data_IF_875052371803
#
_entry.id   IF_875052371803
#
_cell.length_a   1.000
_cell.length_b   1.000
_cell.length_c   1.000
_cell.angle_alpha   90.00
_cell.angle_beta   90.00
_cell.angle_gamma   90.00
#
_symmetry.space_group_name_H-M   'P 1'
#
loop_
_entity.id
_entity.type
_entity.pdbx_description
1 polymer ?
#
# COMPACT_ATOMS: atom_id res chain seq x y z
N UNK A 1 1.79 -28.05 32.26
CA UNK A 1 1.11 -28.73 31.21
C UNK A 1 -0.01 -27.57 30.58
N UNK A 2 0.02 -26.55 29.46
CA UNK A 2 -0.11 -26.04 28.69
C UNK A 2 0.70 -24.49 28.27
N UNK A 3 1.98 -25.04 27.52
CA UNK A 3 2.95 -24.10 26.69
C UNK A 3 1.90 -23.35 25.87
N UNK A 4 2.26 -22.38 26.18
CA UNK A 4 1.29 -21.40 25.54
C UNK A 4 1.38 -21.36 23.75
N UNK A 5 0.28 -21.56 23.28
CA UNK A 5 0.78 -21.40 21.71
C UNK A 5 1.06 -19.85 21.42
N UNK A 6 2.62 -19.83 21.15
CA UNK A 6 3.23 -19.03 20.34
C UNK A 6 2.42 -18.88 19.32
N UNK A 7 1.43 -18.27 19.00
CA UNK A 7 1.00 -18.01 17.20
C UNK A 7 2.16 -17.75 16.47
N UNK A 8 2.22 -18.53 15.86
CA UNK A 8 3.33 -18.51 14.45
C UNK A 8 3.13 -16.92 14.30
N UNK A 9 3.93 -16.29 14.93
CA UNK A 9 4.36 -14.50 14.04
C UNK A 9 4.71 -15.45 12.83
N UNK A 10 4.45 -14.79 11.52
CA UNK A 10 4.84 -14.93 10.45
C UNK A 10 6.41 -14.42 10.50
N UNK A 11 6.93 -15.37 10.50
CA UNK A 11 8.97 -14.93 10.60
C UNK A 11 9.60 -14.67 9.36
N UNK A 12 9.23 -13.09 8.91
CA UNK A 12 9.86 -12.44 7.95
C UNK A 12 11.44 -12.95 8.02
N UNK A 13 11.66 -12.70 6.67
CA UNK A 13 13.33 -12.96 6.41
C UNK A 13 13.75 -11.63 7.26
N UNK A 14 15.26 -11.99 7.60
CA UNK A 14 15.69 -11.12 8.52
C UNK A 14 16.62 -9.81 7.73
N UNK A 15 16.74 -10.20 6.09
CA UNK A 15 17.54 -9.30 5.79
C UNK A 15 16.00 -7.83 5.38
N UNK A 16 13.82 -8.63 5.27
CA UNK A 16 12.93 -7.56 5.82
C UNK A 16 12.77 -6.59 6.41
N UNK A 17 13.05 -7.78 7.57
CA UNK A 17 12.58 -7.29 9.28
C UNK A 17 13.01 -5.99 9.12
N UNK A 18 14.14 -5.52 9.06
CA UNK A 18 14.30 -4.00 9.12
C UNK A 18 13.43 -2.77 8.58
N UNK A 19 13.39 -3.23 7.34
CA UNK A 19 12.92 -2.47 6.25
C UNK A 19 11.01 -2.39 6.60
N UNK A 20 10.63 -3.77 6.89
CA UNK A 20 8.95 -3.35 7.06
C UNK A 20 8.66 -2.81 8.67
N UNK A 21 9.70 -3.29 9.26
CA UNK A 21 9.17 -2.55 10.49
C UNK A 21 9.61 -1.12 10.90
N UNK A 22 10.43 -0.19 9.79
CA UNK A 22 10.80 0.88 10.05
C UNK A 22 8.88 1.60 9.59
N UNK A 23 7.82 1.19 8.60
CA UNK A 23 6.63 1.25 8.65
C UNK A 23 5.38 0.72 10.14
N UNK A 24 6.50 0.59 11.48
CA UNK A 24 5.56 0.37 12.30
C UNK A 24 4.50 1.89 12.83
N UNK A 25 5.54 3.17 12.73
CA UNK A 25 5.15 4.34 13.45
C UNK A 25 3.82 4.56 13.08
N UNK A 26 3.62 4.52 11.70
CA UNK A 26 2.15 4.54 11.28
C UNK A 26 0.83 4.01 11.78
N UNK A 27 0.93 2.76 12.55
CA UNK A 27 0.23 1.84 13.10
C UNK A 27 -0.01 1.54 14.43
N UNK A 28 -1.08 1.01 14.88
CA UNK A 28 -0.88 0.49 16.13
C UNK A 28 -0.64 -0.72 16.12
N UNK A 29 0.09 -1.64 17.13
CA UNK A 29 0.57 -3.16 16.90
C UNK A 29 -0.22 -4.03 16.37
N UNK A 30 -1.69 -3.96 16.48
CA UNK A 30 -2.38 -4.94 16.46
C UNK A 30 -3.08 -4.84 14.46
N UNK A 31 -2.59 -3.69 14.31
CA UNK A 31 -2.75 -2.79 12.85
C UNK A 31 -1.83 -3.56 11.85
N UNK A 32 -0.63 -2.72 12.36
CA UNK A 32 0.46 -3.08 11.79
C UNK A 32 1.09 -4.77 11.66
N UNK A 33 0.59 -5.97 12.43
CA UNK A 33 0.58 -7.06 12.27
C UNK A 33 -0.36 -7.41 10.97
N UNK A 34 -1.48 -6.88 10.94
CA UNK A 34 -2.37 -6.99 9.30
C UNK A 34 -2.10 -6.39 8.16
N UNK A 35 -1.61 -5.28 8.44
CA UNK A 35 -1.14 -4.35 7.61
C UNK A 35 0.19 -5.36 6.91
N UNK A 36 0.99 -5.85 7.81
CA UNK A 36 1.83 -6.59 7.35
C UNK A 36 1.48 -7.93 6.12
N UNK A 37 0.50 -8.39 6.52
CA UNK A 37 0.23 -9.80 6.08
C UNK A 37 -0.71 -8.96 4.56
N UNK A 38 -1.27 -7.99 4.49
CA UNK A 38 -1.67 -7.23 3.09
C UNK A 38 -0.76 -7.10 2.14
N UNK A 39 0.25 -6.28 3.23
CA UNK A 39 1.69 -5.78 2.16
C UNK A 39 2.05 -7.14 1.48
N UNK A 40 2.67 -8.50 1.86
CA UNK A 40 2.77 -9.24 1.58
C UNK A 40 2.16 -9.93 0.69
N UNK A 41 0.71 -10.17 1.12
CA UNK A 41 -0.21 -10.78 0.12
C UNK A 41 -0.71 -9.45 -1.43
N UNK A 42 -0.21 -8.12 -1.42
CA UNK A 42 -0.22 -7.28 -2.12
C UNK A 42 0.29 -7.61 -3.17
N UNK A 43 2.13 -8.16 -2.78
CA UNK A 43 3.37 -8.29 -3.32
C UNK A 43 3.23 -9.89 -3.90
N UNK A 44 2.46 -10.51 -4.00
CA UNK A 44 1.94 -12.04 -4.35
C UNK A 44 0.86 -12.28 -5.23
N UNK A 45 -0.20 -10.81 -5.20
CA UNK A 45 -1.27 -11.32 -6.22
C UNK A 45 -0.52 -10.72 -6.90
N UNK A 46 -0.65 -11.51 -8.36
CA UNK A 46 -0.40 -11.62 -9.64
C UNK A 46 -1.36 -10.44 -10.54
N UNK A 47 -2.68 -10.60 -10.05
CA UNK A 47 -3.54 -9.68 -10.94
C UNK A 47 -4.25 -8.74 -10.26
N UNK A 48 -5.59 -8.87 -9.35
CA UNK A 48 -6.25 -8.03 -8.73
C UNK A 48 -5.53 -8.17 -6.88
N UNK A 49 -5.46 -6.92 -6.81
CA UNK A 49 -4.86 -6.35 -4.97
C UNK A 49 -6.00 -6.43 -4.39
N UNK A 50 -6.91 -7.22 -4.59
CA UNK A 50 -8.80 -6.90 -3.68
C UNK A 50 -7.99 -7.30 -2.38
N UNK A 51 -8.37 -6.81 -1.07
CA UNK A 51 -8.44 -7.54 -0.10
C UNK A 51 -8.24 -9.34 0.13
N UNK A 52 -9.54 -9.62 -0.53
CA UNK A 52 -9.94 -11.06 -0.47
C UNK A 52 -8.80 -12.25 -0.72
N UNK A 53 -8.08 -11.38 -2.37
CA UNK A 53 -7.31 -12.02 -3.29
C UNK A 53 -5.94 -11.99 -2.42
N UNK A 54 -5.56 -10.43 -1.80
CA UNK A 54 -4.64 -10.63 -1.14
C UNK A 54 -4.51 -12.30 0.19
N UNK A 55 -5.75 -12.25 0.62
CA UNK A 55 -5.32 -13.09 1.63
C UNK A 55 -5.49 -14.27 0.85
N UNK A 56 -6.00 -14.77 -0.10
CA UNK A 56 -6.04 -15.86 -1.05
C UNK A 56 -4.25 -16.33 -1.38
N UNK A 57 -3.77 -14.97 -1.28
CA UNK A 57 -2.45 -15.25 -1.90
C UNK A 57 -1.78 -15.54 -0.75
N UNK A 58 -1.67 -15.05 0.22
CA UNK A 58 -0.80 -15.28 1.53
C UNK A 58 -1.32 -16.57 2.62
N UNK A 59 -2.47 -17.26 2.28
CA UNK A 59 -3.19 -18.30 2.98
C UNK A 59 -3.34 -18.91 4.18
N UNK A 60 -2.37 -19.62 4.68
CA UNK A 60 -2.24 -19.55 5.92
C UNK A 60 -2.14 -18.40 6.78
N UNK A 61 -1.21 -17.74 6.71
CA UNK A 61 -0.49 -16.14 7.09
C UNK A 61 -1.89 -15.44 7.40
N UNK A 62 -2.76 -15.45 6.87
CA UNK A 62 -4.14 -14.43 6.96
C UNK A 62 -4.74 -15.39 7.90
N UNK A 63 -3.96 -15.13 9.21
CA UNK A 63 -4.62 -15.25 10.70
C UNK A 63 -5.92 -14.35 10.94
N UNK A 64 -7.06 -15.19 11.53
CA UNK A 64 -7.85 -14.23 12.11
C UNK A 64 -9.21 -13.91 11.24
N UNK A 65 -10.28 -12.94 11.74
CA UNK A 65 -11.87 -13.16 10.35
C UNK A 65 -10.95 -11.97 9.16
N UNK A 66 -11.92 -12.18 8.40
CA UNK A 66 -11.81 -11.33 6.90
C UNK A 66 -11.97 -10.15 7.16
N UNK A 67 -12.95 -9.55 8.02
CA UNK A 67 -13.05 -8.50 8.27
C UNK A 67 -12.07 -7.76 8.45
N UNK A 68 -11.68 -8.12 9.47
CA UNK A 68 -10.58 -7.56 10.13
C UNK A 68 -9.35 -7.13 9.28
N UNK A 69 -8.93 -7.83 8.59
CA UNK A 69 -8.35 -7.05 7.23
C UNK A 69 -8.94 -5.98 6.28
N UNK A 70 -9.96 -5.84 5.97
CA UNK A 70 -10.72 -4.93 5.35
C UNK A 70 -11.41 -3.92 6.52
N UNK A 71 -11.24 -4.09 7.98
CA UNK A 71 -11.27 -3.03 8.70
C UNK A 71 -10.01 -2.23 8.90
N UNK A 72 -8.81 -2.75 8.43
CA UNK A 72 -7.39 -1.99 7.96
C UNK A 72 -7.80 -0.56 7.25
N UNK A 73 -8.24 -1.32 5.70
CA UNK A 73 -8.29 0.05 5.34
C UNK A 73 -9.41 1.18 4.86
N UNK A 74 -10.19 0.54 5.35
CA UNK A 74 -11.74 0.92 5.92
C UNK A 74 -12.40 1.98 6.92
N UNK A 75 -11.53 1.17 8.16
CA UNK A 75 -12.09 1.29 9.68
C UNK A 75 -10.96 2.28 10.67
N UNK A 76 -9.52 1.61 10.68
CA UNK A 76 -8.74 1.64 11.60
C UNK A 76 -7.59 2.76 11.10
N UNK A 77 -7.56 3.96 12.16
CA UNK A 77 -6.76 5.05 12.10
C UNK A 77 -5.94 5.10 12.31
N UNK A 78 -5.09 5.23 11.04
CA UNK A 78 -3.71 5.40 10.60
C UNK A 78 -3.70 6.63 9.28
N UNK A 79 -2.39 7.10 9.06
CA UNK A 79 -2.10 7.79 8.06
C UNK A 79 -1.13 7.59 7.07
N UNK A 80 -0.99 7.93 5.43
CA UNK A 80 -0.52 7.31 5.00
C UNK A 80 1.02 8.85 4.47
N UNK A 81 0.72 9.73 5.51
CA UNK A 81 1.78 10.76 5.47
C UNK A 81 3.29 10.06 6.26
N UNK A 82 2.97 9.41 7.35
CA UNK A 82 4.12 8.47 7.92
C UNK A 82 4.94 7.73 7.27
N UNK A 83 3.88 6.91 6.13
CA UNK A 83 4.13 5.74 5.45
C UNK A 83 5.35 6.49 4.20
N UNK A 84 4.87 7.32 3.66
CA UNK A 84 5.76 7.72 2.39
C UNK A 84 6.72 8.73 2.89
N UNK A 85 6.91 9.43 4.18
CA UNK A 85 7.85 9.51 5.25
C UNK A 85 9.04 8.56 4.72
N UNK A 86 8.97 7.82 5.12
CA UNK A 86 9.54 6.20 5.68
C UNK A 86 10.02 6.06 4.45
N UNK A 87 9.08 5.91 3.37
CA UNK A 87 9.61 5.36 2.07
C UNK A 87 10.54 5.96 1.38
N UNK A 88 10.18 7.46 1.28
CA UNK A 88 11.10 8.83 0.86
C UNK A 88 12.49 8.63 1.37
N UNK A 89 12.45 8.47 2.85
CA UNK A 89 13.91 8.33 3.70
C UNK A 89 14.56 6.60 2.91
N UNK A 90 14.04 5.98 3.04
CA UNK A 90 14.45 4.44 2.27
C UNK A 90 15.01 4.40 0.94
N UNK A 91 14.25 5.26 -0.16
CA UNK A 91 14.58 5.42 -1.56
C UNK A 91 15.74 6.70 -1.72
N UNK A 92 15.94 7.61 -0.65
CA UNK A 92 17.03 8.26 -0.93
C UNK A 92 18.12 7.58 -0.32
N UNK A 93 18.00 6.92 1.09
CA UNK A 93 19.38 6.19 1.61
C UNK A 93 19.88 5.33 0.30
N UNK A 94 18.99 5.03 -0.86
CA UNK A 94 19.56 4.07 -1.74
C UNK A 94 20.80 4.65 -2.31
N UNK A 95 20.56 6.22 -2.71
CA UNK A 95 21.39 6.97 -3.48
C UNK A 95 22.83 7.07 -2.73
N UNK A 96 23.85 6.99 -3.49
CA UNK A 96 25.30 7.13 -2.88
C UNK A 96 25.21 8.43 -2.17
N UNK A 97 25.71 9.03 -1.56
CA UNK A 97 26.06 10.50 -0.89
C UNK A 97 26.46 11.53 -1.95
N UNK A 98 27.11 10.99 -2.47
CA UNK A 98 27.66 11.59 -3.40
C UNK A 98 27.32 12.16 -5.28
N UNK A 99 25.67 11.75 -5.49
CA UNK A 99 25.20 11.53 -6.17
C UNK A 99 24.23 12.67 -6.27
N UNK A 100 23.31 13.58 -6.76
CA UNK A 100 22.40 13.99 -7.29
C UNK A 100 20.92 12.92 -6.67
N UNK A 101 19.99 13.95 -6.31
CA UNK A 101 18.75 12.92 -5.96
C UNK A 101 17.89 14.07 -6.90
N UNK A 102 17.54 13.28 -8.34
CA UNK A 102 16.88 13.73 -9.44
C UNK A 102 15.62 13.59 -9.01
N UNK A 103 14.37 14.47 -9.03
CA UNK A 103 13.04 14.74 -8.53
C UNK A 103 12.04 14.65 -9.98
N UNK A 104 11.87 13.51 -10.81
CA UNK A 104 10.84 13.09 -11.67
C UNK A 104 9.69 13.60 -10.79
N UNK A 105 8.92 15.05 -11.67
CA UNK A 105 7.59 15.19 -11.22
C UNK A 105 6.67 14.82 -12.51
N UNK A 106 5.58 14.25 -11.81
CA UNK A 106 4.46 14.13 -12.96
C UNK A 106 3.48 13.50 -12.25
N UNK A 107 2.33 14.24 -13.46
CA UNK A 107 1.07 13.99 -12.63
C UNK A 107 0.20 13.06 -13.27
N UNK A 108 -0.20 12.29 -12.07
CA UNK A 108 -1.51 10.69 -13.16
C UNK A 108 -3.12 11.26 -12.01
N UNK A 109 -3.93 11.73 -13.14
CA UNK A 109 -5.28 11.70 -12.68
C UNK A 109 -5.46 10.43 -12.16
N UNK A 110 -5.93 10.32 -10.52
CA UNK A 110 -6.13 8.47 -10.52
C UNK A 110 -7.64 8.54 -10.95
N UNK A 111 -8.04 7.43 -11.79
CA UNK A 111 -9.30 7.16 -12.70
C UNK A 111 -9.99 6.51 -12.30
N UNK A 112 -10.05 6.60 -10.42
CA UNK A 112 -10.98 5.90 -9.39
C UNK A 112 -12.62 6.05 -9.78
N UNK A 113 -13.67 5.12 -9.92
CA UNK A 113 -14.88 5.41 -10.04
C UNK A 113 -15.85 4.83 -8.82
N UNK A 114 -16.68 5.62 -8.34
CA UNK A 114 -17.83 5.24 -7.65
C UNK A 114 -18.29 6.54 -6.58
N UNK A 115 -19.35 6.29 -5.60
CA UNK A 115 -19.88 7.10 -5.54
C UNK A 115 -19.65 7.62 -4.15
N UNK A 116 -18.29 7.45 -3.69
CA UNK A 116 -17.58 7.97 -2.39
C UNK A 116 -16.31 8.65 -2.97
N UNK A 117 -16.48 8.49 -4.41
CA UNK A 117 -14.95 9.71 -4.69
C UNK A 117 -15.38 10.68 -4.86
N UNK A 118 -14.38 11.65 -3.53
CA UNK A 118 -14.74 13.05 -3.26
C UNK A 118 -13.42 13.52 -4.77
N UNK A 119 -13.95 15.07 -4.90
CA UNK A 119 -12.83 15.72 -6.05
C UNK A 119 -13.35 14.97 -7.47
N UNK A 120 -14.47 14.72 -7.85
CA UNK A 120 -14.70 13.78 -8.97
C UNK A 120 -14.68 15.15 -10.35
N UNK A 121 -13.79 15.23 -11.35
CA UNK A 121 -13.83 16.13 -11.80
C UNK A 121 -13.85 15.45 -13.73
N UNK A 122 -14.05 16.26 -14.87
CA UNK A 122 -13.37 16.13 -15.99
C UNK A 122 -12.61 16.72 -16.15
N UNK A 123 -11.37 15.81 -16.84
CA UNK A 123 -9.67 16.81 -17.44
C UNK A 123 -9.57 16.04 -18.25
N UNK A 124 -8.88 17.36 -18.93
CA UNK A 124 -8.14 17.29 -20.08
C UNK A 124 -7.00 16.42 -19.89
N UNK A 125 -6.82 15.23 -21.24
CA UNK A 125 -6.03 13.98 -21.04
C UNK A 125 -5.37 14.45 -22.46
N UNK A 126 -4.07 15.50 -21.78
CA UNK A 126 -3.40 15.92 -22.72
C UNK A 126 -2.51 15.04 -23.62
N UNK A 127 -1.84 13.73 -23.05
CA UNK A 127 -1.00 12.73 -23.98
C UNK A 127 -2.00 11.77 -24.74
N UNK A 128 -3.15 11.71 -24.45
CA UNK A 128 -4.39 11.04 -25.47
C UNK A 128 -4.96 12.00 -26.51
N UNK A 129 -4.97 13.52 -26.59
CA UNK A 129 -5.63 14.20 -27.28
C UNK A 129 -4.40 14.44 -28.33
N UNK A 130 -4.96 14.87 -29.12
CA UNK A 130 -4.42 15.53 -30.48
C UNK A 130 -5.67 16.90 -31.02
N UNK A 131 -5.11 17.55 -31.75
CA UNK A 131 -5.16 18.66 -32.73
C UNK A 131 -6.63 18.60 -33.19
N UNK A 132 -7.08 17.76 -33.82
CA UNK A 132 -8.50 16.96 -34.11
C UNK A 132 -8.96 16.76 -33.41
N UNK A 133 -8.87 15.89 -31.96
CA UNK A 133 -9.92 15.29 -31.14
C UNK A 133 -8.67 15.24 -29.58
N UNK A 134 -9.90 15.78 -28.84
CA UNK A 134 -9.86 16.02 -27.37
C UNK A 134 -10.48 14.54 -26.60
N UNK A 135 -9.38 14.32 -25.89
CA UNK A 135 -10.26 13.24 -24.61
C UNK A 135 -9.85 13.52 -23.82
N UNK A 136 -11.18 13.34 -22.66
CA UNK A 136 -11.57 13.17 -21.84
C UNK A 136 -11.10 12.74 -20.68
N UNK A 137 -10.63 12.73 -19.26
CA UNK A 137 -10.76 11.37 -18.09
C UNK A 137 -11.68 12.08 -17.10
N UNK A 138 -12.40 11.00 -16.87
CA UNK A 138 -12.85 11.17 -15.49
C UNK A 138 -12.57 10.57 -14.40
N UNK A 139 -11.78 11.60 -13.17
CA UNK A 139 -10.75 11.69 -12.32
C UNK A 139 -11.05 12.30 -11.09
N UNK A 140 -10.17 12.44 -9.81
CA UNK A 140 -10.69 13.13 -8.46
C UNK A 140 -8.82 13.52 -8.38
#
# INVERSE_FOLDING_TARGET
MRTGKESDMFRMPKAVEPLISAFSIAFTRPTFNRAVVLMLGAILSLRHRTVTGMLRAVGPLAQGHWSDFHRVLCRRVWSTWPLAKVLARLVVELIPPDQLVVCAVDDTNPQHKGKRVYGKGRHHDACRSTHSHIVWVWGH
#
